data_IF_604073429228
#
_entry.id   IF_604073429228
#
_cell.length_a   1.000
_cell.length_b   1.000
_cell.length_c   1.000
_cell.angle_alpha   90.00
_cell.angle_beta   90.00
_cell.angle_gamma   90.00
#
_symmetry.space_group_name_H-M   'P 1'
#
loop_
_entity.id
_entity.type
_entity.pdbx_description
1 polymer ?
#
# COMPACT_ATOMS: atom_id res chain seq x y z
N UNK A 1 17.51 -44.78 4.46
CA UNK A 1 16.57 -44.13 4.79
C UNK A 1 15.97 -42.73 4.88
N UNK A 2 15.48 -42.08 3.59
CA UNK A 2 15.15 -41.28 2.95
C UNK A 2 13.93 -40.06 4.02
N UNK A 3 13.98 -38.99 5.14
CA UNK A 3 12.59 -39.14 4.92
C UNK A 3 12.38 -37.76 4.21
N UNK A 4 11.46 -37.82 3.14
CA UNK A 4 10.67 -36.19 3.04
C UNK A 4 10.16 -35.48 3.52
N UNK A 5 10.41 -34.85 4.15
CA UNK A 5 9.72 -33.81 5.11
C UNK A 5 8.67 -32.84 4.02
N UNK A 6 7.38 -32.92 4.10
CA UNK A 6 6.01 -32.73 3.55
C UNK A 6 5.89 -30.82 3.39
N UNK A 7 5.45 -30.36 2.53
CA UNK A 7 5.53 -28.91 2.17
C UNK A 7 4.16 -28.93 3.11
N UNK A 8 4.55 -28.22 4.21
CA UNK A 8 3.52 -27.60 5.15
C UNK A 8 4.15 -25.82 5.15
N UNK A 9 3.48 -25.19 4.18
CA UNK A 9 3.40 -23.73 3.98
C UNK A 9 2.10 -23.27 2.78
N UNK A 10 1.23 -23.38 3.23
CA UNK A 10 -0.06 -22.59 2.82
C UNK A 10 -1.17 -22.55 3.59
N UNK A 11 -1.09 -22.20 4.81
CA UNK A 11 -2.37 -22.51 5.77
C UNK A 11 -2.50 -21.23 6.84
N UNK A 12 -1.42 -20.27 6.80
CA UNK A 12 -1.00 -19.49 7.68
C UNK A 12 -1.11 -18.01 6.92
N UNK A 13 -1.34 -17.95 5.65
CA UNK A 13 -1.87 -16.30 5.00
C UNK A 13 -3.38 -15.47 5.14
N UNK A 14 -3.57 -16.82 5.57
CA UNK A 14 -5.46 -16.56 5.23
C UNK A 14 -6.09 -15.76 6.49
N UNK A 15 -5.57 -15.77 7.88
CA UNK A 15 -6.14 -15.76 8.81
C UNK A 15 -6.86 -14.04 9.08
N UNK A 16 -5.74 -13.10 8.22
CA UNK A 16 -5.52 -11.75 8.43
C UNK A 16 -6.65 -11.35 7.54
N UNK A 17 -6.76 -11.37 6.57
CA UNK A 17 -8.26 -11.04 5.86
C UNK A 17 -9.28 -11.34 5.82
N UNK A 18 -9.99 -11.58 7.05
CA UNK A 18 -11.47 -11.95 7.32
C UNK A 18 -11.91 -11.38 8.94
N UNK A 19 -11.30 -10.04 9.17
CA UNK A 19 -11.98 -8.83 9.85
C UNK A 19 -13.26 -8.66 8.92
N UNK A 20 -14.34 -8.61 8.43
CA UNK A 20 -14.95 -8.14 7.77
C UNK A 20 -14.92 -6.59 8.13
N UNK A 21 -14.05 -5.71 6.61
CA UNK A 21 -13.61 -4.52 6.64
C UNK A 21 -15.06 -3.83 6.41
N UNK A 22 -15.14 -2.40 7.48
CA UNK A 22 -16.88 -1.91 7.18
C UNK A 22 -16.91 -1.98 5.73
N UNK A 23 -18.19 -1.99 5.61
CA UNK A 23 -18.78 -2.29 4.22
C UNK A 23 -18.53 -0.38 3.45
N UNK A 24 -18.53 0.44 4.24
CA UNK A 24 -18.44 1.71 3.45
C UNK A 24 -16.96 1.70 3.19
N UNK A 25 -16.44 1.59 4.34
CA UNK A 25 -14.44 1.84 4.19
C UNK A 25 -13.98 0.33 2.55
N UNK A 26 -14.72 -0.57 2.73
CA UNK A 26 -14.40 -1.25 1.03
C UNK A 26 -14.63 -0.45 -0.30
N UNK A 27 -16.35 0.00 0.06
CA UNK A 27 -16.31 0.50 -1.09
C UNK A 27 -15.87 1.96 -1.09
N UNK A 28 -15.37 2.74 -0.28
CA UNK A 28 -14.54 4.07 -0.54
C UNK A 28 -13.05 3.43 -0.95
N UNK A 29 -12.56 2.29 -1.12
CA UNK A 29 -11.34 1.35 -1.35
C UNK A 29 -11.84 1.44 -2.75
N UNK A 30 -12.51 0.43 -3.21
CA UNK A 30 -13.15 0.52 -4.50
C UNK A 30 -13.18 1.32 -5.44
N UNK A 31 -13.76 2.71 -5.27
CA UNK A 31 -13.84 3.78 -5.53
C UNK A 31 -12.33 4.38 -5.94
N UNK A 32 -11.42 4.44 -5.32
CA UNK A 32 -10.27 5.01 -5.24
C UNK A 32 -9.07 4.08 -6.52
N UNK A 33 -9.22 2.39 -5.97
CA UNK A 33 -9.09 1.77 -6.92
C UNK A 33 -8.99 2.04 -7.98
N UNK A 34 -10.67 1.79 -8.54
CA UNK A 34 -11.26 1.97 -10.03
C UNK A 34 -10.91 3.79 -10.86
N UNK A 35 -10.52 4.50 -9.69
CA UNK A 35 -9.90 6.09 -9.84
C UNK A 35 -8.38 5.81 -10.39
N UNK A 36 -7.85 5.07 -9.64
CA UNK A 36 -6.60 4.84 -10.01
C UNK A 36 -6.22 4.03 -11.59
N UNK A 37 -7.58 3.60 -12.08
CA UNK A 37 -7.05 2.57 -12.75
C UNK A 37 -6.75 0.84 -12.81
N UNK A 38 -7.55 0.79 -11.69
CA UNK A 38 -7.17 -0.48 -11.03
C UNK A 38 -6.11 -1.27 -10.55
N UNK A 39 -6.32 -2.69 -10.38
CA UNK A 39 -5.32 -3.11 -9.44
C UNK A 39 -4.10 -3.58 -10.07
N UNK A 40 -3.78 -3.13 -11.77
CA UNK A 40 -2.72 -3.73 -12.13
C UNK A 40 -1.81 -2.68 -12.23
N UNK A 41 -2.77 -1.18 -12.77
CA UNK A 41 -2.07 -0.11 -12.57
C UNK A 41 -1.85 0.65 -11.07
N UNK A 42 -2.38 0.10 -10.12
CA UNK A 42 -2.11 0.28 -8.43
C UNK A 42 -0.84 -0.57 -8.08
N UNK A 43 -0.57 -1.65 -8.41
CA UNK A 43 0.49 -2.63 -8.82
C UNK A 43 2.08 -2.24 -9.44
N UNK A 44 1.58 -1.48 -10.79
CA UNK A 44 2.90 -0.93 -11.54
C UNK A 44 3.23 0.31 -10.84
N UNK A 45 2.25 0.99 -9.98
CA UNK A 45 2.41 2.56 -9.69
C UNK A 45 3.86 2.59 -8.68
N UNK A 46 5.23 3.36 -8.96
CA UNK A 46 5.65 3.03 -7.90
C UNK A 46 5.51 4.69 -7.23
N UNK A 47 5.20 5.91 -7.62
CA UNK A 47 5.10 6.77 -6.63
C UNK A 47 4.12 7.30 -6.58
N UNK A 48 3.45 7.39 -5.28
CA UNK A 48 2.74 7.88 -5.08
C UNK A 48 2.59 9.52 -4.48
N UNK A 49 1.66 10.47 -5.04
CA UNK A 49 2.50 11.92 -4.31
C UNK A 49 0.69 12.51 -4.24
N UNK A 50 0.75 13.55 -3.03
CA UNK A 50 -0.53 13.97 -2.98
C UNK A 50 -0.05 15.74 -2.26
N UNK A 51 -1.38 16.71 -2.29
CA UNK A 51 -1.05 17.32 -1.59
C UNK A 51 -1.95 17.45 -0.53
N UNK A 52 -1.81 18.75 0.75
CA UNK A 52 -2.41 18.59 1.95
C UNK A 52 -2.50 20.31 2.10
N UNK A 53 -3.43 20.43 2.72
CA UNK A 53 -3.83 21.39 3.68
C UNK A 53 -2.51 22.32 3.74
N UNK A 54 -2.33 23.49 3.45
CA UNK A 54 -0.98 24.53 3.93
C UNK A 54 -0.06 24.37 2.75
N UNK A 55 -0.09 24.07 1.77
CA UNK A 55 1.11 23.50 0.84
C UNK A 55 2.09 22.97 1.25
N UNK A 56 1.60 21.75 1.97
CA UNK A 56 2.23 20.43 2.04
C UNK A 56 2.14 19.73 0.76
N UNK A 57 3.28 19.04 0.48
CA UNK A 57 3.65 17.64 -0.62
C UNK A 57 4.27 16.75 -0.02
N UNK A 58 3.70 15.58 -0.39
CA UNK A 58 4.25 14.17 0.06
C UNK A 58 4.52 13.71 -1.12
N UNK A 59 5.53 12.65 -1.25
CA UNK A 59 5.50 11.43 -1.99
C UNK A 59 6.06 10.21 -1.56
N UNK A 60 5.28 8.89 -1.79
CA UNK A 60 5.90 8.14 -1.28
C UNK A 60 6.48 6.51 -2.48
N UNK A 61 7.63 5.89 -2.61
CA UNK A 61 8.12 5.17 -3.63
C UNK A 61 7.40 4.14 -3.04
N UNK A 62 6.44 3.64 -3.31
CA UNK A 62 5.86 2.10 -2.76
C UNK A 62 6.99 0.85 -2.72
N UNK A 63 8.30 0.99 -3.90
CA UNK A 63 9.29 0.23 -4.17
C UNK A 63 10.14 0.13 -2.97
N UNK A 64 11.13 1.28 -2.78
CA UNK A 64 11.86 1.16 -1.68
C UNK A 64 11.41 1.54 -0.41
N UNK A 65 9.90 1.96 -0.06
CA UNK A 65 9.76 2.28 0.90
C UNK A 65 9.67 4.42 1.39
N UNK A 66 10.56 5.02 0.59
CA UNK A 66 10.95 6.19 0.74
C UNK A 66 9.78 7.09 1.07
N UNK A 67 9.97 8.06 2.14
CA UNK A 67 8.81 9.04 2.42
C UNK A 67 9.62 10.12 2.26
N UNK A 68 8.93 11.03 1.62
CA UNK A 68 9.17 12.52 1.26
C UNK A 68 8.24 13.46 1.80
N UNK A 69 8.49 14.61 2.16
CA UNK A 69 7.91 15.26 2.72
C UNK A 69 8.41 16.89 2.17
N UNK A 70 7.50 17.57 1.95
CA UNK A 70 8.13 18.96 1.73
C UNK A 70 6.88 20.04 2.51
N UNK A 71 7.26 21.29 3.20
CA UNK A 71 6.37 22.30 3.82
C UNK A 71 7.50 23.72 3.38
N UNK A 72 6.84 24.93 2.49
CA UNK A 72 7.60 26.11 2.43
C UNK A 72 8.69 25.52 1.81
N UNK A 73 9.89 25.85 2.99
CA UNK A 73 11.48 25.60 3.38
C UNK A 73 11.58 24.81 3.65
N UNK A 74 10.87 23.40 4.17
CA UNK A 74 11.39 22.07 5.05
C UNK A 74 11.15 21.60 4.40
N UNK A 75 12.02 20.37 4.57
CA UNK A 75 12.12 18.94 3.87
C UNK A 75 12.61 17.68 4.42
N UNK A 76 11.72 17.02 4.46
CA UNK A 76 12.12 15.60 5.38
C UNK A 76 12.14 14.18 4.58
N UNK A 77 13.11 13.81 4.20
CA UNK A 77 13.43 12.57 4.06
C UNK A 77 13.73 11.09 5.06
N UNK A 78 12.56 10.43 4.86
CA UNK A 78 12.65 9.26 5.65
C UNK A 78 13.29 8.09 4.77
N UNK A 79 14.07 6.77 4.87
CA UNK A 79 14.37 5.60 3.76
C UNK A 79 14.11 4.55 4.95
#
# INVERSE_FOLDING_TARGET
MRLSAATASSALLLACSANSADPKATAVADRVMTAMGGTDAWNNTRYLAWDFFRGQYQIWDKQTGDFHWEQDTLVANYT
#
